data_IF_465561218121
#
_entry.id   IF_465561218121
#
_cell.length_a   1.000
_cell.length_b   1.000
_cell.length_c   1.000
_cell.angle_alpha   90.00
_cell.angle_beta   90.00
_cell.angle_gamma   90.00
#
_symmetry.space_group_name_H-M   'P 1'
#
loop_
_entity.id
_entity.type
_entity.pdbx_description
1 polymer ?
#
# COMPACT_ATOMS: atom_id res chain seq x y z
N UNK A 1 -3.31 33.39 -26.01
CA UNK A 1 -4.37 32.76 -24.51
C UNK A 1 -3.87 31.44 -24.16
N UNK A 2 -2.86 31.56 -23.27
CA UNK A 2 -3.11 30.36 -22.47
C UNK A 2 -3.68 30.15 -21.75
N UNK A 3 -4.82 28.61 -21.77
CA UNK A 3 -5.67 28.24 -21.34
C UNK A 3 -5.10 27.71 -20.05
N UNK A 4 -5.09 28.22 -18.90
CA UNK A 4 -4.53 27.61 -17.78
C UNK A 4 -5.94 26.47 -17.25
N UNK A 5 -5.74 25.24 -17.80
CA UNK A 5 -6.55 24.17 -17.41
C UNK A 5 -7.05 23.95 -16.00
N UNK A 6 -7.56 25.12 -15.15
CA UNK A 6 -7.69 24.25 -14.03
C UNK A 6 -8.12 23.26 -13.95
N UNK A 7 -7.56 22.20 -13.64
CA UNK A 7 -7.74 20.05 -14.11
C UNK A 7 -9.08 20.31 -12.62
N UNK A 8 -10.33 19.53 -12.48
CA UNK A 8 -11.09 19.79 -11.56
C UNK A 8 -10.31 18.79 -10.94
N UNK A 9 -10.40 18.92 -9.43
CA UNK A 9 -10.16 17.73 -8.32
C UNK A 9 -10.60 16.59 -8.94
N UNK A 10 -10.72 15.59 -8.81
CA UNK A 10 -10.89 14.56 -9.31
C UNK A 10 -12.03 14.54 -8.12
N UNK A 11 -13.28 13.52 -8.54
CA UNK A 11 -14.72 13.25 -7.48
C UNK A 11 -14.04 12.12 -6.95
N UNK A 12 -12.59 11.92 -6.61
CA UNK A 12 -11.52 10.93 -6.43
C UNK A 12 -12.42 10.01 -5.07
N UNK A 13 -12.44 8.28 -5.47
CA UNK A 13 -13.12 7.39 -5.00
C UNK A 13 -13.06 7.51 -3.14
N UNK A 14 -13.74 8.19 -2.89
CA UNK A 14 -13.96 8.09 -0.80
C UNK A 14 -14.11 7.15 0.35
N UNK A 15 -13.64 5.68 -0.94
CA UNK A 15 -13.86 4.97 0.08
C UNK A 15 -12.65 4.70 0.77
N UNK A 16 -13.18 4.22 2.08
CA UNK A 16 -12.11 3.82 3.44
C UNK A 16 -10.78 2.96 2.62
N UNK A 17 -10.78 2.24 2.08
CA UNK A 17 -9.81 1.52 1.65
C UNK A 17 -9.01 2.49 0.44
N UNK A 18 -9.45 3.58 -0.48
CA UNK A 18 -8.52 4.43 -0.97
C UNK A 18 -8.57 5.41 -0.03
N UNK A 19 -8.86 5.82 0.82
CA UNK A 19 -8.36 7.12 1.74
C UNK A 19 -7.01 6.18 2.47
N UNK A 20 -7.02 5.56 2.85
CA UNK A 20 -6.60 4.33 3.93
C UNK A 20 -4.77 4.43 2.44
N UNK A 21 -5.26 3.83 1.37
CA UNK A 21 -4.23 3.80 0.68
C UNK A 21 -3.34 4.91 0.42
N UNK A 22 -4.07 5.81 0.16
CA UNK A 22 -3.31 7.60 0.10
C UNK A 22 -2.87 7.88 1.28
N UNK A 23 -2.87 7.92 2.28
CA UNK A 23 -2.39 8.08 3.49
C UNK A 23 -1.43 7.28 3.54
N UNK A 24 -1.82 6.03 3.40
CA UNK A 24 0.27 5.40 3.08
C UNK A 24 1.07 6.10 2.46
N UNK A 25 0.72 6.13 1.51
CA UNK A 25 1.56 6.97 -0.01
C UNK A 25 2.24 8.10 0.79
N UNK A 26 1.64 9.22 1.31
CA UNK A 26 1.17 10.17 1.99
C UNK A 26 2.72 10.14 2.87
N UNK A 27 2.89 9.06 3.56
CA UNK A 27 3.76 8.92 5.05
C UNK A 27 4.96 7.94 3.96
N UNK A 28 5.21 7.92 2.78
CA UNK A 28 6.33 6.93 2.07
C UNK A 28 7.38 8.49 2.25
N UNK A 29 8.93 8.09 2.41
CA UNK A 29 10.12 8.58 2.46
C UNK A 29 10.02 9.19 0.89
N UNK A 30 9.81 10.60 0.31
CA UNK A 30 10.06 10.76 -0.73
C UNK A 30 11.88 11.28 -1.10
N UNK A 31 12.46 10.56 -0.18
CA UNK A 31 13.89 10.43 -0.72
C UNK A 31 14.34 9.47 -1.32
N UNK A 32 13.67 8.09 -1.24
CA UNK A 32 12.89 6.40 -1.48
C UNK A 32 12.27 7.06 -2.91
N UNK A 33 10.92 7.05 -2.38
CA UNK A 33 10.30 7.28 -3.52
C UNK A 33 9.81 8.49 -4.21
N UNK A 34 9.91 8.35 -5.66
CA UNK A 34 9.12 9.45 -6.60
C UNK A 34 7.80 9.04 -6.70
N UNK A 35 6.67 10.54 -6.23
CA UNK A 35 5.55 9.87 -6.35
C UNK A 35 4.65 11.02 -7.15
N UNK A 36 4.58 10.60 -8.39
CA UNK A 36 3.25 11.17 -9.26
C UNK A 36 1.43 10.79 -9.21
N UNK A 37 0.99 12.38 -9.02
CA UNK A 37 -0.15 12.03 -8.93
C UNK A 37 -0.88 12.69 -9.98
N UNK A 38 -1.46 12.00 -10.59
CA UNK A 38 -2.88 12.51 -12.07
C UNK A 38 -4.46 12.13 -11.83
N UNK A 39 -5.45 12.59 -12.38
CA UNK A 39 -6.24 12.02 -12.92
C UNK A 39 -6.69 11.57 -14.24
N UNK A 40 -7.17 10.81 -14.22
CA UNK A 40 -7.45 10.25 -15.96
C UNK A 40 -8.52 10.47 -16.17
N UNK A 41 -9.28 11.32 -16.56
CA UNK A 41 -10.61 11.45 -17.16
C UNK A 41 -11.40 10.33 -17.97
N UNK A 42 -10.63 10.01 -19.05
CA UNK A 42 -10.59 8.69 -19.99
C UNK A 42 -10.74 7.65 -19.21
N UNK A 43 -10.41 7.34 -18.02
CA UNK A 43 -10.23 5.71 -17.86
C UNK A 43 -11.27 6.26 -16.15
N UNK A 44 -11.92 7.06 -15.80
CA UNK A 44 -12.10 8.10 -14.92
C UNK A 44 -11.52 7.12 -13.38
N UNK A 45 -10.59 7.31 -13.20
CA UNK A 45 -9.54 6.97 -11.99
C UNK A 45 -8.48 8.33 -11.89
N UNK A 46 -8.24 8.27 -10.43
CA UNK A 46 -7.12 8.95 -9.68
C UNK A 46 -5.58 8.31 -10.33
N UNK A 47 -4.69 8.02 -11.08
CA UNK A 47 -3.32 7.23 -11.18
C UNK A 47 -1.99 7.92 -10.08
N UNK A 48 -1.80 6.98 -9.31
CA UNK A 48 -0.93 7.21 -8.81
C UNK A 48 0.32 6.34 -9.02
N UNK A 49 1.78 6.99 -9.54
CA UNK A 49 3.02 6.53 -10.12
C UNK A 49 3.41 6.80 -8.73
N UNK A 50 4.49 5.53 -8.38
CA UNK A 50 5.32 5.35 -7.35
C UNK A 50 6.72 4.68 -7.66
N UNK A 51 7.62 5.14 -7.65
CA UNK A 51 8.97 4.84 -8.67
C UNK A 51 9.94 4.55 -7.10
N UNK A 52 10.98 3.51 -6.86
CA UNK A 52 12.03 3.63 -5.93
C UNK A 52 13.74 3.51 -6.74
N UNK A 53 13.16 3.55 -8.18
CA UNK A 53 14.35 3.11 -9.24
C UNK A 53 14.67 1.94 -9.56
N UNK A 54 14.41 0.95 -8.88
CA UNK A 54 14.02 -0.30 -9.32
C UNK A 54 12.76 -0.98 -9.52
N UNK A 55 11.75 -0.54 -9.05
CA UNK A 55 10.55 -1.19 -8.84
C UNK A 55 9.80 0.19 -9.49
N UNK A 56 8.52 -0.19 -10.28
CA UNK A 56 7.51 0.92 -10.54
C UNK A 56 6.44 0.62 -10.65
N UNK A 57 5.73 1.07 -9.32
CA UNK A 57 4.18 0.87 -8.90
C UNK A 57 3.03 2.15 -9.81
N UNK A 58 2.31 1.49 -10.17
CA UNK A 58 1.19 2.28 -11.01
C UNK A 58 -0.14 1.72 -9.86
N UNK A 59 -0.77 2.74 -9.18
CA UNK A 59 -2.40 2.41 -8.25
C UNK A 59 -3.05 3.04 -9.69
N UNK A 60 -4.07 2.55 -9.56
CA UNK A 60 -5.41 2.70 -10.43
C UNK A 60 -6.69 2.87 -9.30
N UNK A 61 -6.99 4.23 -8.79
CA UNK A 61 -8.15 3.90 -8.16
C UNK A 61 -9.35 4.83 -8.69
N UNK A 62 -10.32 3.90 -9.02
CA UNK A 62 -11.48 4.21 -9.93
C UNK A 62 -12.49 4.84 -9.34
N UNK A 63 -13.45 5.83 -9.74
CA UNK A 63 -14.64 6.43 -9.15
C UNK A 63 -15.35 5.23 -8.62
N UNK A 64 -15.83 3.61 -9.02
CA UNK A 64 -16.72 3.07 -9.09
C UNK A 64 -16.01 2.54 -7.66
N UNK A 65 -15.32 2.84 -7.23
CA UNK A 65 -14.39 2.23 -5.73
C UNK A 65 -13.49 0.83 -5.85
N UNK A 66 -13.25 0.50 -7.42
CA UNK A 66 -12.18 -0.64 -8.02
C UNK A 66 -10.78 0.33 -7.57
N UNK A 67 -9.75 -0.65 -6.88
CA UNK A 67 -8.83 -0.23 -7.05
C UNK A 67 -7.26 -1.33 -7.83
N UNK A 68 -6.94 -0.88 -8.06
CA UNK A 68 -5.82 -1.71 -9.39
C UNK A 68 -4.43 -1.76 -8.99
N UNK A 69 -3.58 -2.32 -8.64
CA UNK A 69 -2.09 -2.33 -8.68
C UNK A 69 -1.13 -3.23 -9.76
N UNK A 70 -0.78 -2.15 -10.86
CA UNK A 70 0.38 -2.42 -11.77
C UNK A 70 1.80 -3.12 -10.86
N UNK A 71 2.77 -3.82 -10.95
CA UNK A 71 3.65 -3.66 -10.51
C UNK A 71 4.84 -3.66 -11.90
N UNK A 72 5.86 -3.16 -11.82
CA UNK A 72 6.83 -3.26 -12.39
C UNK A 72 8.23 -3.50 -12.32
N UNK A 73 9.05 -4.28 -12.33
CA UNK A 73 10.61 -5.02 -12.04
C UNK A 73 11.80 -4.33 -12.43
N UNK A 74 12.61 -3.54 -12.76
CA UNK A 74 13.56 -3.82 -13.90
C UNK A 74 15.02 -3.64 -13.22
N UNK A 75 15.84 -4.26 -14.10
CA UNK A 75 17.28 -4.60 -13.89
C UNK A 75 18.07 -4.18 -15.04
N UNK A 76 18.84 -3.20 -15.01
CA UNK A 76 19.61 -2.66 -16.01
C UNK A 76 19.08 -2.28 -17.28
N UNK A 77 17.88 -1.25 -16.78
CA UNK A 77 16.56 -1.18 -17.70
C UNK A 77 15.96 -1.78 -18.74
N UNK A 78 15.90 -3.17 -18.19
CA UNK A 78 15.25 -4.41 -18.34
C UNK A 78 14.56 -4.62 -17.87
N UNK A 79 12.86 -4.86 -18.36
CA UNK A 79 11.51 -4.87 -17.27
C UNK A 79 11.81 -6.51 -17.39
N UNK A 80 12.00 -7.05 -16.31
CA UNK A 80 12.57 -8.86 -15.48
C UNK A 80 10.85 -9.12 -15.09
N UNK A 81 10.38 -7.90 -14.29
CA UNK A 81 9.00 -9.10 -14.08
C UNK A 81 7.69 -8.10 -13.86
N UNK A 82 6.39 -8.36 -14.35
CA UNK A 82 5.24 -7.24 -14.21
C UNK A 82 4.12 -8.24 -13.78
N UNK A 83 3.41 -7.58 -12.53
CA UNK A 83 2.79 -8.36 -11.55
C UNK A 83 1.47 -6.75 -11.78
N UNK A 84 0.21 -7.56 -12.09
CA UNK A 84 -1.34 -6.90 -11.64
C UNK A 84 -1.96 -7.59 -10.49
N UNK A 85 -2.56 -6.85 -9.67
CA UNK A 85 -3.38 -7.14 -9.07
C UNK A 85 -4.88 -6.37 -8.20
N UNK A 86 -5.93 -6.61 -8.08
CA UNK A 86 -7.24 -5.74 -7.80
C UNK A 86 -6.73 -5.65 -6.17
N UNK A 87 -6.67 -4.69 -5.49
CA UNK A 87 -6.68 -4.24 -4.17
C UNK A 87 -7.98 -4.35 -3.23
N UNK A 88 -8.08 -5.19 -2.88
CA UNK A 88 -9.80 -5.39 -2.16
C UNK A 88 -9.08 -4.94 -0.35
N UNK A 89 -7.73 -5.17 0.06
CA UNK A 89 -7.66 -5.29 1.26
C UNK A 89 -5.98 -4.18 1.66
N UNK A 90 -6.14 -3.39 2.31
CA UNK A 90 -5.13 -2.62 2.73
C UNK A 90 -3.72 -3.56 3.31
N UNK A 91 -3.95 -4.92 3.33
CA UNK A 91 -3.02 -5.86 3.45
C UNK A 91 -2.49 -6.31 2.26
N UNK A 92 -2.89 -6.25 0.92
CA UNK A 92 -2.57 -6.52 -0.51
C UNK A 92 -1.81 -5.59 -0.72
N UNK A 93 -2.16 -4.55 -0.50
CA UNK A 93 -1.21 -3.42 -0.96
C UNK A 93 0.12 -3.18 -0.15
N UNK A 94 0.21 -3.54 1.25
CA UNK A 94 1.55 -3.67 1.98
C UNK A 94 2.47 -4.67 1.65
N UNK A 95 2.09 -5.53 1.32
CA UNK A 95 2.48 -6.93 0.31
C UNK A 95 3.32 -6.58 -0.52
N UNK A 96 2.81 -5.67 -1.26
CA UNK A 96 3.22 -5.48 -3.11
C UNK A 96 4.36 -4.73 -2.65
N UNK A 97 4.76 -3.92 -1.42
CA UNK A 97 5.79 -3.12 -1.15
C UNK A 97 6.60 -3.50 -0.63
N UNK A 98 6.67 -4.36 -0.30
CA UNK A 98 7.81 -5.34 1.11
C UNK A 98 8.40 -6.51 0.33
N UNK A 99 9.66 -6.81 0.70
CA UNK A 99 9.77 -8.14 -0.01
C UNK A 99 9.65 -9.49 0.58
N UNK A 100 9.51 -10.36 -0.15
CA UNK A 100 9.13 -11.69 0.22
C UNK A 100 9.79 -12.24 1.67
N UNK A 101 10.35 -11.68 1.93
CA UNK A 101 11.48 -12.37 2.96
C UNK A 101 10.82 -11.61 3.81
N UNK A 102 10.44 -10.47 4.12
CA UNK A 102 9.53 -9.39 4.53
C UNK A 102 8.37 -9.44 5.21
N UNK A 103 7.73 -9.94 4.06
CA UNK A 103 6.27 -11.07 4.09
C UNK A 103 6.14 -12.36 5.18
N UNK A 104 7.43 -13.06 4.92
CA UNK A 104 7.54 -13.74 5.48
C UNK A 104 7.63 -13.70 7.00
N UNK A 105 8.48 -12.66 7.35
CA UNK A 105 9.08 -12.17 9.08
C UNK A 105 7.66 -11.38 9.40
N UNK A 106 6.34 -11.16 8.49
CA UNK A 106 5.29 -10.67 9.56
C UNK A 106 4.31 -11.72 9.60
N UNK A 107 4.54 -12.69 8.59
CA UNK A 107 3.72 -14.09 8.97
C UNK A 107 4.17 -14.73 9.86
N UNK A 108 5.25 -14.90 9.74
CA UNK A 108 6.08 -15.60 11.18
C UNK A 108 5.84 -14.82 12.73
N UNK A 109 5.88 -13.37 13.01
CA UNK A 109 5.56 -13.01 13.74
C UNK A 109 3.90 -13.11 14.34
N UNK A 110 3.19 -12.93 12.95
CA UNK A 110 1.65 -12.96 13.11
C UNK A 110 1.71 -14.18 13.97
N UNK A 111 1.88 -15.04 13.42
CA UNK A 111 1.62 -16.64 13.78
C UNK A 111 1.83 -16.88 15.45
N UNK A 112 3.41 -16.56 15.35
CA UNK A 112 3.75 -17.19 16.65
C UNK A 112 3.37 -16.37 18.23
N UNK A 113 2.78 -15.44 17.86
CA UNK A 113 2.29 -14.38 19.14
C UNK A 113 0.90 -14.63 19.08
N UNK A 114 0.39 -15.64 18.82
CA UNK A 114 -1.28 -15.33 19.04
C UNK A 114 -1.88 -15.74 20.81
N UNK A 115 -1.23 -16.56 21.05
CA UNK A 115 -1.02 -17.40 22.53
C UNK A 115 -1.20 -16.57 24.19
N UNK A 116 -0.32 -15.09 23.89
CA UNK A 116 -0.05 -14.09 25.01
C UNK A 116 -0.18 -13.07 25.22
N UNK A 117 -1.36 -12.42 25.64
CA UNK A 117 -1.91 -11.11 25.61
C UNK A 117 -0.99 -9.51 26.13
N UNK A 118 -0.30 -9.70 26.84
CA UNK A 118 1.35 -9.06 27.36
C UNK A 118 1.89 -8.67 25.63
N UNK A 119 2.10 -9.60 25.13
CA UNK A 119 3.31 -9.51 23.93
C UNK A 119 2.43 -9.06 22.15
N UNK A 120 1.22 -8.87 22.44
CA UNK A 120 0.16 -8.38 21.41
C UNK A 120 0.81 -7.45 20.83
N UNK A 121 0.93 -5.88 21.73
CA UNK A 121 1.13 -4.70 21.09
C UNK A 121 2.48 -4.56 20.86
N UNK A 122 3.43 -5.67 21.40
CA UNK A 122 5.12 -5.69 20.73
C UNK A 122 4.91 -5.90 19.41
N UNK A 123 3.90 -7.33 19.13
CA UNK A 123 3.66 -7.86 17.76
C UNK A 123 3.24 -6.84 17.17
N UNK A 124 2.58 -6.11 17.18
CA UNK A 124 1.75 -4.92 16.24
C UNK A 124 2.98 -3.90 16.01
N UNK A 125 3.71 -3.87 16.64
CA UNK A 125 4.71 -2.65 16.96
C UNK A 125 5.36 -3.40 15.96
N UNK A 126 6.38 -4.40 16.09
CA UNK A 126 7.44 -4.83 14.93
C UNK A 126 6.48 -5.49 13.76
N UNK A 127 5.40 -5.54 13.74
CA UNK A 127 4.84 -5.61 12.23
C UNK A 127 4.45 -4.14 11.91
N UNK A 128 4.31 -3.01 12.22
CA UNK A 128 4.34 -1.94 11.58
C UNK A 128 5.59 -1.54 11.10
N UNK A 129 6.77 -1.72 12.27
CA UNK A 129 8.14 -1.83 11.36
C UNK A 129 8.36 -2.18 10.40
N UNK A 130 8.51 -3.53 10.31
CA UNK A 130 8.65 -4.24 8.89
C UNK A 130 7.86 -3.57 7.66
N UNK A 131 6.31 -3.53 7.78
CA UNK A 131 5.48 -3.03 7.01
C UNK A 131 5.59 -1.63 6.62
N UNK A 132 6.89 -0.99 7.49
CA UNK A 132 7.28 0.75 7.27
C UNK A 132 5.99 1.79 7.79
N UNK A 133 5.11 1.29 8.36
CA UNK A 133 3.93 1.84 8.85
C UNK A 133 4.43 2.24 10.35
N UNK A 134 3.51 3.29 10.41
CA UNK A 134 3.56 4.23 11.60
C UNK A 134 3.23 3.21 13.19
N UNK A 135 4.07 3.52 13.93
CA UNK A 135 3.77 3.04 15.31
C UNK A 135 2.35 2.68 15.52
N UNK A 136 1.92 1.88 15.95
CA UNK A 136 0.63 1.27 16.79
C UNK A 136 0.44 2.51 17.66
N UNK A 137 0.12 3.59 17.85
CA UNK A 137 -0.96 4.04 19.02
C UNK A 137 -2.27 3.80 19.18
N UNK A 138 -2.99 3.80 20.22
CA UNK A 138 -3.98 3.48 21.10
C UNK A 138 -4.93 4.34 19.62
N UNK A 139 -5.84 3.47 18.53
CA UNK A 139 -6.60 4.10 17.84
C UNK A 139 -6.23 3.70 16.32
N UNK A 140 -7.01 4.84 15.41
CA UNK A 140 -6.68 3.98 13.88
C UNK A 140 -5.48 3.48 13.53
N UNK A 141 -4.10 3.66 13.68
CA UNK A 141 -2.97 2.66 13.27
C UNK A 141 -3.22 1.29 13.81
N UNK A 142 -3.62 1.17 14.64
CA UNK A 142 -3.43 -0.49 15.55
C UNK A 142 -5.08 -0.83 14.64
N UNK A 143 -6.20 -0.12 14.40
CA UNK A 143 -6.73 -1.20 13.42
C UNK A 143 -6.29 -1.55 12.11
N UNK A 144 -5.31 -1.19 11.59
CA UNK A 144 -4.54 -0.87 10.23
C UNK A 144 -3.66 -1.92 10.34
N UNK A 145 -3.11 -2.32 11.33
CA UNK A 145 -1.77 -3.29 11.95
C UNK A 145 -2.32 -4.51 12.68
N UNK A 146 -3.52 -4.79 12.74
CA UNK A 146 -4.16 -5.76 13.26
C UNK A 146 -4.96 -6.47 11.87
N UNK A 147 -5.35 -5.54 10.93
CA UNK A 147 -5.94 -6.36 9.82
C UNK A 147 -4.61 -6.52 9.17
N UNK A 148 -3.91 -6.11 9.04
CA UNK A 148 -2.63 -6.27 8.25
C UNK A 148 -1.78 -7.97 8.89
N UNK A 149 -1.58 -8.00 10.28
CA UNK A 149 -1.87 -9.36 10.93
C UNK A 149 -2.79 -10.28 10.56
N UNK A 150 -3.83 -10.28 10.41
CA UNK A 150 -5.30 -11.26 10.43
C UNK A 150 -5.61 -11.59 9.01
N UNK A 151 -4.56 -11.12 7.70
CA UNK A 151 -4.51 -10.97 6.43
C UNK A 151 -3.44 -12.12 6.33
N UNK A 152 -2.34 -11.67 6.52
CA UNK A 152 -1.22 -12.93 7.37
C UNK A 152 -1.55 -14.17 7.84
N UNK A 153 -1.93 -13.89 8.61
CA UNK A 153 -2.49 -15.13 8.92
C UNK A 153 -3.26 -16.24 8.34
N UNK A 154 -4.43 -15.51 7.45
CA UNK A 154 -5.25 -16.36 6.35
C UNK A 154 -4.75 -16.47 5.58
N UNK A 155 -3.54 -16.01 5.16
CA UNK A 155 -2.80 -16.84 3.80
C UNK A 155 -1.59 -18.22 4.32
N UNK A 156 -1.99 -18.31 5.40
CA UNK A 156 -1.04 -19.35 6.51
C UNK A 156 -1.52 -20.69 6.50
N UNK A 157 -3.18 -20.37 6.35
CA UNK A 157 -4.14 -21.74 6.82
C UNK A 157 -4.68 -22.39 5.56
#
# INVERSE_FOLDING_TARGET
MTVTLERPMSPACDSTLASDIRHLIDSLDEKIYSIERDYQEIFCCEVILLDDRSQHWQLEIHDNGTIELLHQQYENDQLIDIGFCEINHLAQFIKAFVSDETWQQIKDIAYEKSEYYGQYEDSLARIAELAHLPAPSPGLPFIKVRALRDYAIAEVL
#
